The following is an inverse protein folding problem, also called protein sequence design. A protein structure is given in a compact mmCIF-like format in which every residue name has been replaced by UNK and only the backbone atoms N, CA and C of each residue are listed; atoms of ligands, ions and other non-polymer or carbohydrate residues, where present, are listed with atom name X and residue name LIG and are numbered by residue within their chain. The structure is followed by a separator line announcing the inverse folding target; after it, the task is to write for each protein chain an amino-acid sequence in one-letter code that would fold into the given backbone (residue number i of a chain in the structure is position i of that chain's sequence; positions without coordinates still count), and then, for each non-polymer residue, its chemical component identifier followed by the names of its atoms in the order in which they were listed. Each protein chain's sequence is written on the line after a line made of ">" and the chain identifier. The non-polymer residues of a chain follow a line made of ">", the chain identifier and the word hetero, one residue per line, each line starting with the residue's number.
data_IF_066816269996
#
_entry.id   IF_066816269996
#
_cell.length_a   1.000
_cell.length_b   1.000
_cell.length_c   1.000
_cell.angle_alpha   90.00
_cell.angle_beta   90.00
_cell.angle_gamma   90.00
#
_symmetry.space_group_name_H-M   'P 1'
#
loop_
_entity.id
_entity.type
_entity.pdbx_description
1 polymer ?
#
# COMPACT_ATOMS: atom_id res chain seq x y z
N UNK A 1 -16.20 2.46 12.23
CA UNK A 1 -15.61 2.90 11.18
C UNK A 1 -14.48 1.77 10.91
N UNK A 2 -14.84 0.93 10.34
CA UNK A 2 -13.40 0.41 9.62
C UNK A 2 -12.78 0.88 8.85
N UNK A 3 -11.83 1.37 9.15
CA UNK A 3 -10.56 2.52 8.97
C UNK A 3 -10.82 2.28 7.04
N UNK A 4 -10.49 3.28 6.82
CA UNK A 4 -10.60 3.75 5.22
C UNK A 4 -9.39 2.74 4.47
N UNK A 5 -9.35 2.02 3.84
CA UNK A 5 -9.01 0.84 2.66
C UNK A 5 -8.77 0.98 1.27
N UNK A 6 -8.12 1.03 0.56
CA UNK A 6 -7.88 1.52 -0.50
C UNK A 6 -7.87 0.16 -1.58
N UNK A 7 -9.19 -0.31 -2.23
CA UNK A 7 -9.07 -1.00 -2.90
C UNK A 7 -8.01 -0.97 -4.05
N UNK A 8 -7.57 -2.58 -3.83
CA UNK A 8 -6.06 -2.86 -4.94
C UNK A 8 -6.32 -2.24 -6.71
N UNK A 9 -7.60 -2.45 -6.67
CA UNK A 9 -8.46 -1.92 -8.57
C UNK A 9 -8.21 -0.50 -8.72
N UNK A 10 -8.52 -0.05 -6.95
CA UNK A 10 -8.71 1.66 -7.13
C UNK A 10 -7.27 2.09 -7.48
N UNK A 11 -6.33 1.66 -6.71
CA UNK A 11 -5.21 2.37 -6.82
C UNK A 11 -4.36 3.04 -7.86
N UNK A 12 -4.64 1.97 -9.42
CA UNK A 12 -3.43 2.11 -10.50
C UNK A 12 -4.46 3.63 -11.14
N UNK A 13 -5.38 4.02 -10.42
CA UNK A 13 -6.26 5.16 -10.48
C UNK A 13 -5.39 6.14 -9.88
N UNK A 14 -5.53 5.78 -8.82
CA UNK A 14 -4.73 7.33 -7.68
C UNK A 14 -3.63 7.39 -7.73
N UNK A 15 -2.59 6.38 -8.88
CA UNK A 15 -1.67 6.90 -8.92
C UNK A 15 -1.63 7.65 -10.40
N UNK A 16 -1.88 7.07 -11.63
CA UNK A 16 -2.50 7.79 -12.31
C UNK A 16 -2.45 9.58 -12.65
N UNK A 17 -3.58 9.50 -11.20
CA UNK A 17 -4.29 10.91 -10.88
C UNK A 17 -3.57 11.90 -10.20
N UNK A 18 -1.59 11.24 -9.85
CA UNK A 18 -0.94 11.64 -8.66
C UNK A 18 -1.74 12.11 -7.85
N UNK A 19 -2.49 11.52 -7.22
CA UNK A 19 -2.93 11.52 -5.69
C UNK A 19 -2.63 10.92 -4.49
N UNK A 20 -1.37 10.11 -5.05
CA UNK A 20 -0.36 9.19 -3.97
C UNK A 20 0.58 10.67 -3.50
N UNK A 21 0.75 10.39 -2.45
CA UNK A 21 1.91 11.59 -1.52
C UNK A 21 3.16 10.90 -1.54
N UNK A 22 3.17 9.29 -0.47
CA UNK A 22 3.91 8.93 -0.31
C UNK A 22 3.18 7.12 -0.40
N UNK A 23 4.38 6.04 -0.93
CA UNK A 23 3.43 4.81 -0.70
C UNK A 23 5.22 4.31 0.92
N UNK A 24 4.54 3.30 1.20
CA UNK A 24 4.89 2.93 2.47
C UNK A 24 4.51 1.35 3.11
N UNK A 25 5.87 0.03 2.77
CA UNK A 25 5.74 -0.55 2.83
C UNK A 25 6.40 -1.59 4.22
N UNK A 26 5.34 -1.79 5.20
CA UNK A 26 5.78 -2.17 6.22
C UNK A 26 5.42 -3.90 6.67
N UNK A 27 6.24 -4.42 7.78
CA UNK A 27 5.96 -5.63 8.43
C UNK A 27 4.36 -5.67 9.60
N UNK A 28 3.86 -6.32 8.67
CA UNK A 28 2.34 -7.22 9.76
C UNK A 28 2.89 -7.07 11.15
N UNK A 29 2.46 -6.04 12.27
CA UNK A 29 2.65 -6.60 13.80
C UNK A 29 2.63 -8.03 14.20
N UNK A 30 3.27 -8.81 14.96
CA UNK A 30 3.18 -9.96 15.14
C UNK A 30 3.71 -11.65 13.81
N UNK A 31 3.77 -10.67 12.63
CA UNK A 31 4.68 -11.99 11.93
C UNK A 31 5.38 -10.99 10.79
N UNK A 32 6.95 -11.36 11.10
CA UNK A 32 8.10 -10.51 10.55
C UNK A 32 8.55 -11.20 9.19
N UNK A 33 7.80 -12.51 8.22
CA UNK A 33 6.77 -12.62 6.77
C UNK A 33 6.21 -12.20 5.84
N UNK A 34 5.60 -11.39 7.15
CA UNK A 34 4.36 -10.76 5.99
C UNK A 34 4.41 -9.25 6.01
N UNK A 35 4.10 -8.64 4.43
CA UNK A 35 4.46 -7.54 4.35
C UNK A 35 3.05 -6.22 3.81
N UNK A 36 3.07 -5.81 3.64
CA UNK A 36 1.59 -4.30 4.10
C UNK A 36 2.04 -3.19 2.94
N UNK A 37 1.43 -3.27 2.17
CA UNK A 37 1.19 -1.84 1.37
C UNK A 37 0.42 -0.81 1.64
N UNK A 38 0.92 0.65 2.30
CA UNK A 38 0.07 1.80 2.48
C UNK A 38 -0.17 3.30 1.69
N UNK A 39 -1.17 3.54 1.69
CA UNK A 39 -0.60 5.12 1.14
C UNK A 39 -0.87 6.25 1.64
N UNK A 40 -0.46 7.62 1.55
CA UNK A 40 -0.70 8.80 2.10
C UNK A 40 -1.32 9.12 0.32
N UNK A 41 -2.65 9.97 0.85
CA UNK A 41 -3.31 10.63 -0.31
C UNK A 41 -3.53 11.87 0.16
N UNK A 42 -3.12 12.89 -1.14
CA UNK A 42 -2.62 13.80 -0.93
C UNK A 42 -1.76 14.88 -0.11
N UNK A 43 -2.09 15.08 1.35
CA UNK A 43 -1.20 15.65 2.30
C UNK A 43 -0.47 15.37 2.51
N UNK A 44 0.41 15.63 3.36
CA UNK A 44 1.98 15.08 4.07
C UNK A 44 1.65 14.57 5.44
N UNK A 45 0.50 15.02 6.01
CA UNK A 45 0.44 14.88 6.93
C UNK A 45 -0.80 14.12 7.02
N UNK A 46 -1.65 13.85 6.69
CA UNK A 46 -2.68 12.40 5.79
C UNK A 46 -2.14 11.55 6.38
N UNK A 47 -3.24 10.61 7.51
CA UNK A 47 -2.98 9.12 7.92
C UNK A 47 -2.50 8.26 6.51
N UNK A 48 -1.66 7.21 6.79
CA UNK A 48 -1.48 6.40 6.03
C UNK A 48 -2.77 5.18 5.42
N UNK A 49 -3.21 4.72 4.51
CA UNK A 49 -4.35 3.98 3.94
C UNK A 49 -4.13 2.74 3.75
N UNK A 50 -4.07 1.21 3.98
CA UNK A 50 -3.88 0.49 3.88
C UNK A 50 -4.37 0.04 2.56
N UNK A 51 -3.33 -0.62 1.82
CA UNK A 51 -3.98 -1.11 0.45
C UNK A 51 -4.92 -2.63 0.95
N UNK A 52 -6.26 -3.16 0.43
CA UNK A 52 -7.26 -3.55 0.33
C UNK A 52 -7.14 -4.78 -0.76
N UNK A 53 -7.42 -6.10 -0.44
CA UNK A 53 -7.76 -6.55 -1.86
C UNK A 53 -9.59 -7.11 -1.89
N UNK A 54 -10.53 -7.23 -3.02
CA UNK A 54 -11.24 -7.71 -3.03
C UNK A 54 -11.66 -9.01 -2.16
N UNK A 55 -11.00 -10.02 -1.49
CA UNK A 55 -11.38 -10.33 -0.58
C UNK A 55 -10.78 -10.40 0.90
N UNK A 56 -10.12 -9.95 0.87
CA UNK A 56 -8.95 -9.74 2.10
C UNK A 56 -9.25 -8.25 2.50
N UNK A 57 -9.37 -8.14 3.89
CA UNK A 57 -9.69 -6.84 4.55
C UNK A 57 -8.28 -5.70 4.31
N UNK A 58 -7.38 -6.70 4.57
CA UNK A 58 -5.91 -6.31 3.92
C UNK A 58 -4.97 -6.74 3.46
N UNK A 59 -3.93 -6.29 2.33
CA UNK A 59 -3.51 -7.15 0.93
C UNK A 59 -2.05 -7.43 1.69
N UNK A 60 -2.12 -8.89 1.89
CA UNK A 60 -0.93 -9.18 2.75
C UNK A 60 -0.08 -9.93 1.76
N UNK A 61 1.50 -9.54 1.49
CA UNK A 61 2.75 -10.40 0.66
C UNK A 61 3.49 -10.64 1.19
N UNK A 62 4.07 -12.58 0.70
CA UNK A 62 4.87 -13.36 1.55
C UNK A 62 6.22 -12.92 1.58
N UNK A 63 6.48 -12.02 0.58
CA UNK A 63 7.70 -11.54 0.52
C UNK A 63 7.78 -9.71 0.25
N UNK A 64 8.90 -9.09 0.22
CA UNK A 64 9.47 -7.63 -0.13
C UNK A 64 9.14 -7.47 -1.75
N UNK A 65 9.70 -8.83 -2.25
CA UNK A 65 9.85 -9.02 -3.81
C UNK A 65 8.68 -8.84 -4.75
N UNK A 66 7.53 -9.18 -3.66
CA UNK A 66 6.47 -9.12 -4.25
C UNK A 66 5.84 -8.19 -4.77
N UNK A 67 5.61 -7.75 -3.41
CA UNK A 67 5.21 -6.23 -3.00
C UNK A 67 6.17 -5.31 -4.13
N UNK A 68 7.16 -4.99 -4.55
CA UNK A 68 8.21 -4.79 -5.60
C UNK A 68 7.29 -4.76 -7.11
N UNK A 69 7.54 -5.88 -7.17
CA UNK A 69 6.64 -6.43 -8.64
C UNK A 69 5.63 -5.65 -8.71
N UNK A 70 4.29 -6.01 -7.61
CA UNK A 70 3.32 -5.03 -7.65
C UNK A 70 3.53 -3.65 -7.79
N UNK A 71 4.01 -2.78 -7.24
CA UNK A 71 4.50 -1.19 -7.00
C UNK A 71 4.68 -1.17 -8.46
N UNK A 72 5.06 -1.60 -9.05
CA UNK A 72 5.85 -1.38 -10.20
C UNK A 72 4.74 -1.58 -11.81
N UNK A 73 3.84 -2.66 -11.70
CA UNK A 73 3.01 -2.93 -12.33
C UNK A 73 1.62 -2.08 -11.44
N UNK A 74 1.75 -1.05 -10.64
CA UNK A 74 0.81 0.09 -10.57
C UNK A 74 1.38 1.27 -10.89
N UNK A 75 2.36 1.11 -11.32
CA UNK A 75 3.13 2.68 -11.61
C UNK A 75 3.63 3.53 -10.23
N UNK A 76 3.95 2.64 -8.95
CA UNK A 76 4.15 3.08 -7.69
C UNK A 76 6.12 3.15 -7.86
N UNK A 77 6.87 4.27 -8.21
CA UNK A 77 7.87 4.58 -8.71
C UNK A 77 8.79 4.43 -7.04
N UNK A 78 8.42 4.91 -6.50
CA UNK A 78 9.08 4.90 -4.55
C UNK A 78 8.21 4.79 -3.67
N UNK A 79 9.04 3.78 -2.80
CA UNK A 79 8.31 3.49 -1.44
C UNK A 79 8.91 3.85 -0.94
N UNK A 80 8.98 4.11 0.47
CA UNK A 80 9.51 3.61 2.08
C UNK A 80 9.30 2.68 2.70
N UNK A 81 10.85 1.73 2.70
CA UNK A 81 10.28 0.64 4.13
C UNK A 81 10.28 0.65 5.17
N UNK A 82 9.40 0.47 5.92
CA UNK A 82 9.17 0.37 7.57
C UNK A 82 9.96 -1.31 8.05
N UNK A 83 10.56 -1.56 9.10
CA UNK A 83 11.27 -2.82 9.61
C UNK A 83 10.51 -3.02 10.90
#
# INVERSE_FOLDING_TARGET
>A
MIGDAIQLDSLAHLVAQHAIHEAVVGRIKGDNAQWTLSVRLGDPTARLVPVRSRREPLRIWTSLKVVVKFADKVGITSFSVEL
#
